data_IF_940295951970
#
_entry.id   IF_940295951970
#
_cell.length_a   1.000
_cell.length_b   1.000
_cell.length_c   1.000
_cell.angle_alpha   90.00
_cell.angle_beta   90.00
_cell.angle_gamma   90.00
#
_symmetry.space_group_name_H-M   'P 1'
#
loop_
_entity.id
_entity.type
_entity.pdbx_description
1 polymer ?
#
# COMPACT_ATOMS: atom_id res chain seq x y z
N UNK A 1 70.15 -11.26 19.22
CA UNK A 1 69.36 -11.62 18.19
C UNK A 1 67.95 -11.02 17.76
N UNK A 2 67.53 -10.54 17.27
CA UNK A 2 66.80 -9.58 16.47
C UNK A 2 65.61 -10.15 16.44
N UNK A 3 65.01 -8.86 17.18
CA UNK A 3 63.14 -9.11 16.46
C UNK A 3 62.99 -8.09 16.30
N UNK A 4 62.24 -7.61 14.79
CA UNK A 4 62.08 -7.02 14.15
C UNK A 4 60.30 -6.48 14.23
N UNK A 5 59.76 -5.24 14.29
CA UNK A 5 58.39 -5.06 14.99
C UNK A 5 58.15 -4.71 13.30
N UNK A 6 57.24 -5.35 13.40
CA UNK A 6 55.97 -5.55 11.35
C UNK A 6 55.40 -3.86 11.75
N UNK A 7 55.25 -2.97 10.77
CA UNK A 7 54.72 -1.87 10.46
C UNK A 7 52.87 -2.62 10.62
N UNK A 8 52.32 -2.37 10.92
CA UNK A 8 50.61 -2.48 11.53
C UNK A 8 49.87 -1.36 9.83
N UNK A 9 49.62 -2.18 8.99
CA UNK A 9 48.82 -1.58 7.84
C UNK A 9 48.06 -0.72 8.39
N UNK A 10 47.57 0.54 7.81
CA UNK A 10 46.00 1.14 8.15
C UNK A 10 44.65 0.55 7.67
N UNK A 11 43.84 -0.43 8.26
CA UNK A 11 42.92 -0.31 7.75
C UNK A 11 42.18 0.13 7.31
N UNK A 12 41.74 0.00 6.26
CA UNK A 12 40.99 0.41 4.44
C UNK A 12 39.45 0.72 4.89
N UNK A 13 39.26 2.00 5.88
CA UNK A 13 37.85 2.38 5.82
C UNK A 13 36.94 1.86 4.62
N UNK A 14 35.28 1.28 5.07
CA UNK A 14 34.60 0.84 4.84
C UNK A 14 34.22 2.09 3.69
N UNK A 15 34.30 1.35 2.22
CA UNK A 15 33.81 2.04 1.11
C UNK A 15 32.28 2.51 1.70
N UNK A 16 31.86 3.44 1.39
CA UNK A 16 30.90 4.24 1.55
C UNK A 16 29.75 3.32 0.89
N UNK A 17 28.51 2.79 1.84
CA UNK A 17 27.46 2.31 1.57
C UNK A 17 27.09 3.37 0.00
N UNK A 18 26.60 2.32 -1.04
CA UNK A 18 25.84 2.90 -2.31
C UNK A 18 24.39 4.04 -1.70
N UNK A 19 24.84 5.12 -2.06
CA UNK A 19 23.80 6.05 -1.63
C UNK A 19 22.61 6.18 -2.78
N UNK A 20 21.83 5.17 -2.29
CA UNK A 20 20.48 4.83 -3.21
C UNK A 20 19.54 5.95 -3.18
N UNK A 21 19.55 6.62 -4.30
CA UNK A 21 18.68 7.67 -4.19
C UNK A 21 17.36 6.93 -4.13
N UNK A 22 16.51 8.04 -3.64
CA UNK A 22 15.07 7.73 -3.20
C UNK A 22 14.12 8.04 -4.13
N UNK A 23 15.15 8.58 -5.31
CA UNK A 23 14.23 8.77 -6.64
C UNK A 23 14.70 8.18 -7.89
N UNK A 24 15.14 6.75 -7.55
CA UNK A 24 15.77 5.80 -8.22
C UNK A 24 14.84 4.50 -8.56
N UNK A 25 14.83 4.06 -9.35
CA UNK A 25 14.16 2.63 -9.57
C UNK A 25 14.76 1.48 -9.53
N UNK A 26 14.88 0.02 -8.56
CA UNK A 26 16.00 -0.42 -8.51
C UNK A 26 15.91 -1.08 -9.74
N UNK A 27 17.36 -1.78 -10.10
CA UNK A 27 17.94 -2.17 -11.12
C UNK A 27 17.11 -3.82 -11.20
N UNK A 28 17.14 -4.18 -10.26
CA UNK A 28 16.48 -5.50 -10.36
C UNK A 28 14.77 -5.47 -11.00
N UNK A 29 14.04 -4.53 -10.42
CA UNK A 29 12.96 -4.19 -11.01
C UNK A 29 12.58 -3.77 -12.31
N UNK A 30 13.44 -3.00 -13.13
CA UNK A 30 13.47 -2.73 -14.52
C UNK A 30 13.73 -3.86 -15.04
N UNK A 31 14.87 -5.00 -14.62
CA UNK A 31 15.11 -5.88 -15.37
C UNK A 31 14.29 -6.85 -14.96
N UNK A 32 12.92 -7.02 -14.53
CA UNK A 32 12.22 -8.16 -13.82
C UNK A 32 11.21 -8.56 -15.28
N UNK A 33 11.45 -10.42 -15.88
CA UNK A 33 10.80 -10.97 -16.21
C UNK A 33 9.55 -10.96 -16.74
N UNK A 34 9.01 -11.05 -15.09
CA UNK A 34 7.56 -10.58 -15.72
C UNK A 34 6.58 -9.60 -16.34
N UNK A 35 7.76 -8.23 -15.69
CA UNK A 35 6.81 -6.82 -15.94
C UNK A 35 7.65 -6.71 -17.76
N UNK A 36 8.72 -7.13 -17.84
CA UNK A 36 9.20 -7.30 -19.32
C UNK A 36 8.36 -8.04 -19.77
N UNK A 37 8.09 -9.44 -19.79
CA UNK A 37 6.83 -10.18 -20.68
C UNK A 37 5.59 -9.14 -20.96
N UNK A 38 5.13 -8.56 -20.13
CA UNK A 38 3.77 -7.69 -20.21
C UNK A 38 4.28 -6.31 -20.87
N UNK A 39 5.45 -5.75 -20.77
CA UNK A 39 5.72 -4.84 -21.28
C UNK A 39 5.33 -3.43 -19.97
N UNK A 40 5.43 -3.59 -19.36
CA UNK A 40 5.42 -2.64 -17.73
C UNK A 40 6.78 -1.90 -17.60
N UNK A 41 6.76 -0.99 -17.59
CA UNK A 41 7.85 -0.21 -17.99
C UNK A 41 7.47 1.19 -16.66
N UNK A 42 8.65 0.93 -15.34
CA UNK A 42 8.25 1.96 -14.38
C UNK A 42 8.93 3.12 -14.84
N UNK A 43 8.75 4.32 -14.00
CA UNK A 43 9.35 5.60 -14.82
C UNK A 43 9.46 6.33 -13.25
N UNK A 44 8.75 6.39 -12.50
CA UNK A 44 8.67 7.07 -11.31
C UNK A 44 8.53 6.15 -10.14
N UNK A 45 9.15 6.52 -8.65
CA UNK A 45 8.47 5.91 -6.95
C UNK A 45 7.36 6.57 -7.03
N UNK A 46 6.37 5.72 -6.52
CA UNK A 46 5.43 6.60 -5.72
C UNK A 46 5.53 6.84 -3.74
N UNK A 47 6.24 5.63 -3.71
CA UNK A 47 6.97 5.17 -2.39
C UNK A 47 8.35 4.72 -2.48
N UNK A 48 9.03 5.55 -2.12
CA UNK A 48 10.51 5.12 -2.46
C UNK A 48 11.16 3.54 -1.56
N UNK A 49 11.52 2.73 -2.26
CA UNK A 49 11.65 1.34 -2.49
C UNK A 49 10.58 -0.17 -2.30
N UNK A 50 9.41 1.09 -2.48
CA UNK A 50 7.92 -0.22 -2.04
C UNK A 50 7.59 0.03 -3.11
N UNK A 51 6.87 1.07 -3.86
CA UNK A 51 5.74 1.51 -4.68
C UNK A 51 6.35 2.40 -6.01
N UNK A 52 5.80 1.96 -6.48
CA UNK A 52 6.45 2.47 -8.58
C UNK A 52 5.36 2.34 -9.09
N UNK A 53 5.11 4.11 -10.28
CA UNK A 53 4.29 3.60 -11.42
C UNK A 53 4.86 3.15 -12.19
N UNK A 54 3.84 3.21 -13.70
CA UNK A 54 4.35 3.64 -15.02
C UNK A 54 4.01 5.09 -15.57
N UNK A 55 4.52 5.49 -16.77
CA UNK A 55 3.77 6.15 -17.07
C UNK A 55 2.21 6.62 -16.87
N UNK A 56 1.98 8.07 -16.75
CA UNK A 56 0.39 8.45 -17.05
C UNK A 56 0.11 8.94 -18.40
N UNK A 57 0.60 8.57 -19.23
CA UNK A 57 0.36 8.87 -20.70
C UNK A 57 -1.14 9.00 -20.78
N UNK A 58 -1.97 9.71 -21.60
CA UNK A 58 -2.85 9.95 -22.11
C UNK A 58 -3.69 8.30 -22.85
N UNK A 59 -2.90 7.78 -23.48
CA UNK A 59 -2.76 6.69 -24.06
C UNK A 59 -2.91 5.22 -23.96
N UNK A 60 -1.99 5.08 -22.44
CA UNK A 60 -1.27 4.24 -21.94
C UNK A 60 -2.22 3.63 -20.45
N UNK A 61 -2.81 2.66 -19.91
CA UNK A 61 -3.14 2.23 -19.05
C UNK A 61 -2.20 2.13 -17.76
N UNK A 62 -2.00 3.43 -17.16
CA UNK A 62 -0.99 3.54 -15.72
C UNK A 62 -1.36 2.64 -14.87
N UNK A 63 -0.23 1.83 -14.42
CA UNK A 63 -0.31 0.91 -13.29
C UNK A 63 1.17 1.09 -11.94
N UNK A 64 0.14 0.77 -11.13
CA UNK A 64 1.17 0.82 -9.75
C UNK A 64 1.62 -0.72 -9.57
N UNK A 65 3.07 -0.62 -9.58
CA UNK A 65 3.40 -2.05 -8.98
C UNK A 65 4.39 -1.47 -7.25
N UNK A 66 3.85 -2.66 -6.60
CA UNK A 66 4.67 -2.66 -5.24
C UNK A 66 5.22 -3.83 -5.08
N UNK A 67 6.45 -4.04 -4.71
CA UNK A 67 7.27 -4.67 -4.19
C UNK A 67 6.66 -5.39 -2.65
N UNK A 68 6.10 -6.12 -2.42
CA UNK A 68 5.71 -6.73 -1.09
C UNK A 68 6.99 -7.36 -0.75
N UNK A 69 6.43 -7.12 1.05
CA UNK A 69 7.15 -7.47 2.09
C UNK A 69 6.81 -9.29 2.46
N UNK A 70 7.15 -10.64 2.06
CA UNK A 70 6.49 -11.46 2.31
C UNK A 70 6.78 -11.57 4.03
N UNK A 71 7.15 -11.25 4.77
CA UNK A 71 7.31 -11.11 5.99
C UNK A 71 5.80 -10.80 6.52
N UNK A 72 5.08 -10.01 6.10
CA UNK A 72 3.90 -9.26 5.68
C UNK A 72 2.55 -10.05 5.81
N UNK A 73 1.29 -9.57 6.14
CA UNK A 73 0.08 -10.56 5.96
C UNK A 73 -1.02 -9.78 4.73
N UNK A 74 0.28 -9.47 3.68
CA UNK A 74 -0.21 -8.58 2.76
C UNK A 74 -0.93 -9.12 1.75
N UNK A 75 -0.10 -10.76 1.30
CA UNK A 75 -0.63 -11.57 0.45
C UNK A 75 -1.44 -12.15 0.88
N UNK A 76 -2.34 -12.83 1.84
CA UNK A 76 -3.04 -13.56 2.46
C UNK A 76 -4.38 -12.99 2.37
N UNK A 77 -3.92 -11.51 2.20
CA UNK A 77 -5.53 -10.50 2.31
C UNK A 77 -5.61 -10.32 0.52
N UNK A 78 -4.73 -10.18 0.06
CA UNK A 78 -5.82 -10.13 -1.53
C UNK A 78 -5.74 -11.67 -2.00
N UNK A 79 -5.22 -12.43 -1.32
CA UNK A 79 -5.68 -14.32 -1.97
C UNK A 79 -7.29 -14.46 -1.15
N UNK A 80 -7.05 -14.02 0.00
CA UNK A 80 -8.45 -13.92 0.16
C UNK A 80 -9.59 -12.64 -0.60
N UNK A 81 -9.34 -11.87 -0.70
CA UNK A 81 -10.27 -10.76 -1.13
C UNK A 81 -10.53 -11.74 -2.72
N UNK A 82 -9.26 -12.39 -3.57
CA UNK A 82 -9.89 -12.87 -5.07
C UNK A 82 -10.93 -14.27 -4.59
N UNK A 83 -10.83 -14.53 -3.36
CA UNK A 83 -11.47 -15.81 -3.15
C UNK A 83 -13.09 -15.24 -2.58
N UNK A 84 -13.38 -13.78 -2.46
CA UNK A 84 -14.25 -13.62 -2.06
C UNK A 84 -15.18 -12.34 -3.43
N UNK A 85 -14.45 -12.53 -4.59
CA UNK A 85 -14.91 -11.95 -5.70
C UNK A 85 -16.14 -11.68 -5.75
N UNK A 86 -16.85 -10.80 -6.05
CA UNK A 86 -18.39 -10.33 -5.87
C UNK A 86 -19.11 -10.14 -4.65
N UNK A 87 -18.39 -10.26 -3.54
CA UNK A 87 -19.17 -9.70 -2.42
C UNK A 87 -18.52 -8.45 -2.65
N UNK A 88 -19.36 -7.80 -1.47
CA UNK A 88 -19.36 -6.31 -1.60
C UNK A 88 -17.78 -5.51 -1.74
N UNK A 89 -16.81 -6.44 -0.59
CA UNK A 89 -15.51 -5.77 -0.13
C UNK A 89 -15.09 -5.64 -1.51
N UNK A 90 -15.36 -6.41 -2.73
CA UNK A 90 -14.74 -6.45 -3.96
C UNK A 90 -15.01 -5.42 -4.86
N UNK A 91 -16.18 -3.99 -3.98
CA UNK A 91 -16.38 -2.73 -4.77
C UNK A 91 -15.13 -1.87 -4.28
N UNK A 92 -14.96 -1.79 -2.75
CA UNK A 92 -14.00 -1.16 -2.36
C UNK A 92 -12.56 -1.42 -1.99
N UNK A 93 -11.92 -2.58 -2.79
CA UNK A 93 -10.81 -3.00 -2.85
C UNK A 93 -10.23 -2.88 -4.66
N UNK A 94 -8.93 -2.39 -5.28
CA UNK A 94 -8.71 -2.32 -6.34
C UNK A 94 -8.35 -3.81 -7.04
N UNK A 95 -8.91 -3.97 -8.22
CA UNK A 95 -8.18 -4.64 -9.32
C UNK A 95 -6.72 -5.35 -8.87
N UNK A 96 -6.38 -6.46 -8.90
CA UNK A 96 -4.74 -6.15 -8.48
C UNK A 96 -4.53 -7.94 -8.85
N UNK A 97 -3.21 -8.02 -8.99
CA UNK A 97 -2.85 -9.16 -9.52
C UNK A 97 -1.43 -9.45 -8.82
N UNK A 98 -1.37 -10.74 -8.06
CA UNK A 98 0.26 -10.79 -7.23
C UNK A 98 0.91 -11.73 -8.42
N UNK A 99 2.10 -11.23 -8.90
CA UNK A 99 3.33 -12.55 -8.82
C UNK A 99 3.69 -12.46 -8.01
N UNK A 100 3.75 -13.77 -7.86
CA UNK A 100 4.86 -14.87 -6.71
C UNK A 100 6.12 -15.07 -7.41
N UNK A 101 7.12 -14.29 -7.21
CA UNK A 101 8.57 -14.35 -7.34
C UNK A 101 9.42 -14.23 -5.87
N UNK A 102 10.94 -14.66 -5.65
CA UNK A 102 11.72 -14.12 -4.84
C UNK A 102 11.44 -13.41 -4.16
N UNK A 103 10.83 -11.86 -4.78
CA UNK A 103 10.40 -10.81 -4.21
C UNK A 103 9.10 -10.41 -5.05
N UNK A 104 7.81 -10.93 -4.38
CA UNK A 104 6.49 -10.83 -4.50
C UNK A 104 6.49 -9.40 -5.19
N UNK A 105 5.41 -9.44 -6.27
CA UNK A 105 5.05 -7.94 -6.97
C UNK A 105 3.88 -8.05 -6.70
N UNK A 106 2.97 -7.08 -6.24
CA UNK A 106 1.64 -6.48 -6.64
C UNK A 106 1.31 -5.63 -7.57
N UNK A 107 0.18 -5.89 -8.43
CA UNK A 107 0.38 -4.93 -9.60
C UNK A 107 -0.98 -4.61 -9.74
N UNK A 108 -1.64 -3.40 -10.08
CA UNK A 108 -2.93 -2.72 -9.78
C UNK A 108 -3.01 -1.96 -10.93
N UNK A 109 -3.94 -1.68 -11.21
CA UNK A 109 -4.23 0.11 -11.87
C UNK A 109 -3.80 1.19 -11.04
N UNK A 110 -3.55 1.98 -11.66
CA UNK A 110 -3.30 3.56 -10.81
C UNK A 110 -4.70 4.00 -10.81
N UNK A 111 -5.22 4.26 -9.71
CA UNK A 111 -5.98 5.50 -9.52
C UNK A 111 -5.22 6.40 -8.98
N UNK A 112 -6.64 7.36 -8.98
CA UNK A 112 -6.52 8.76 -9.23
C UNK A 112 -6.70 8.75 -7.08
N UNK A 113 -6.15 10.39 -7.05
CA UNK A 113 -6.34 10.86 -5.65
C UNK A 113 -7.40 10.87 -5.20
N UNK A 114 -7.99 10.47 -3.90
CA UNK A 114 -9.46 10.83 -3.50
C UNK A 114 -9.36 12.70 -3.84
N UNK A 115 -8.83 13.60 -3.34
CA UNK A 115 -9.20 14.37 -3.68
C UNK A 115 -9.31 15.53 -5.34
N UNK A 116 -9.24 14.14 -6.40
CA UNK A 116 -9.56 14.58 -7.57
C UNK A 116 -10.70 14.10 -7.95
N UNK A 117 -11.64 13.55 -7.41
CA UNK A 117 -12.95 13.29 -7.80
C UNK A 117 -14.11 14.08 -6.53
N UNK A 118 -13.67 15.07 -5.68
CA UNK A 118 -14.54 15.60 -4.18
C UNK A 118 -14.44 16.46 -5.20
N UNK A 119 -15.75 17.86 -5.12
CA UNK A 119 -15.53 19.33 -4.83
C UNK A 119 -15.88 19.10 -3.65
N UNK A 120 -15.25 20.55 -3.24
CA UNK A 120 -15.08 21.27 -1.98
C UNK A 120 -16.51 21.51 -1.36
N UNK A 121 -17.36 20.64 -1.36
CA UNK A 121 -19.13 21.02 -0.85
C UNK A 121 -18.98 20.15 0.26
N UNK A 122 -19.52 19.81 0.78
CA UNK A 122 -20.15 19.21 2.26
C UNK A 122 -20.75 17.68 2.03
N UNK A 123 -21.72 18.13 0.88
CA UNK A 123 -22.24 16.69 0.34
C UNK A 123 -21.48 15.85 -0.23
N UNK A 124 -20.57 16.62 -1.01
CA UNK A 124 -19.38 15.36 -1.51
C UNK A 124 -18.11 14.86 -0.92
N UNK A 125 -18.06 15.34 0.15
CA UNK A 125 -17.20 15.36 1.35
C UNK A 125 -18.00 14.10 1.94
N UNK A 126 -19.31 14.15 2.05
CA UNK A 126 -19.87 13.41 3.00
C UNK A 126 -20.40 12.09 1.70
N UNK A 127 -20.36 12.54 0.98
CA UNK A 127 -20.62 10.98 0.04
C UNK A 127 -18.84 10.76 -0.03
N UNK A 128 -18.07 11.27 0.37
CA UNK A 128 -16.72 10.24 0.09
C UNK A 128 -16.12 9.28 1.62
N UNK A 129 -16.89 9.91 2.59
CA UNK A 129 -16.85 9.11 4.18
C UNK A 129 -17.74 8.26 3.86
N UNK A 130 -18.89 8.34 3.52
CA UNK A 130 -19.47 6.80 3.26
C UNK A 130 -19.19 5.72 2.93
N UNK A 131 -18.65 6.29 1.76
CA UNK A 131 -18.36 5.18 0.76
C UNK A 131 -16.68 4.62 1.60
N UNK A 132 -15.86 5.18 2.13
CA UNK A 132 -14.68 5.06 3.03
C UNK A 132 -15.24 3.75 4.28
N UNK A 133 -16.76 4.22 4.72
CA UNK A 133 -16.89 3.81 6.44
C UNK A 133 -17.78 2.28 5.74
N UNK A 134 -17.83 2.56 4.14
CA UNK A 134 -18.70 1.17 3.24
C UNK A 134 -18.02 0.24 3.74
N UNK A 135 -16.75 0.75 2.59
CA UNK A 135 -15.56 -0.51 2.88
C UNK A 135 -14.96 -0.89 4.19
N UNK A 136 -15.21 0.04 5.27
CA UNK A 136 -14.29 -0.46 6.53
C UNK A 136 -15.12 -1.25 7.16
N UNK A 137 -16.75 -1.42 7.20
CA UNK A 137 -17.77 -1.98 7.49
C UNK A 137 -17.60 -3.38 6.80
N UNK A 138 -17.57 -3.39 5.62
CA UNK A 138 -17.33 -4.66 4.98
C UNK A 138 -15.99 -5.42 5.66
N UNK A 139 -14.89 -5.03 6.14
CA UNK A 139 -13.71 -5.42 6.36
C UNK A 139 -14.24 -5.85 7.48
N UNK A 140 -14.82 -5.00 8.55
CA UNK A 140 -15.04 -5.22 10.08
C UNK A 140 -16.04 -6.62 9.78
N UNK A 141 -16.83 -6.73 8.84
CA UNK A 141 -17.62 -7.78 8.77
C UNK A 141 -16.97 -9.37 8.71
N UNK A 142 -15.49 -9.67 8.05
CA UNK A 142 -14.78 -10.26 7.39
C UNK A 142 -13.74 -10.52 8.97
N UNK A 143 -14.03 -9.67 9.94
CA UNK A 143 -13.00 -9.29 10.86
C UNK A 143 -11.74 -9.04 10.72
N UNK A 144 -11.54 -8.21 9.72
CA UNK A 144 -10.46 -7.62 9.14
C UNK A 144 -10.33 -5.94 9.76
N UNK A 145 -9.16 -5.71 10.33
CA UNK A 145 -9.14 -4.46 10.27
C UNK A 145 -7.78 -3.68 9.78
N UNK A 146 -7.90 -2.67 8.99
CA UNK A 146 -7.37 -2.22 8.43
C UNK A 146 -5.79 -1.63 9.10
N UNK A 147 -6.15 -1.38 10.10
CA UNK A 147 -4.91 -0.86 11.30
C UNK A 147 -3.83 0.69 10.54
N UNK A 148 -4.30 1.14 9.11
CA UNK A 148 -3.64 2.26 8.97
C UNK A 148 -4.85 2.73 7.60
N UNK A 149 -5.96 3.24 8.08
CA UNK A 149 -6.53 4.25 7.04
C UNK A 149 -6.29 5.56 7.58
N UNK A 150 -5.79 6.38 6.39
CA UNK A 150 -5.79 7.40 6.03
C UNK A 150 -5.36 7.78 4.93
N UNK A 151 -5.68 9.51 4.59
CA UNK A 151 -5.61 9.67 3.15
C UNK A 151 -4.81 8.94 2.06
N UNK A 152 -3.82 8.69 2.49
CA UNK A 152 -2.86 8.07 1.07
C UNK A 152 -3.13 6.78 0.80
N UNK A 153 -3.91 6.09 1.84
CA UNK A 153 -4.16 4.28 1.77
C UNK A 153 -5.80 4.75 1.05
N UNK A 154 -6.40 5.77 0.53
CA UNK A 154 -7.58 5.59 0.39
C UNK A 154 -7.58 6.67 -1.24
N UNK A 155 -7.78 6.16 -2.38
CA UNK A 155 -7.94 6.11 -3.94
C UNK A 155 -9.60 6.32 -4.08
N UNK A 156 -8.95 6.87 -5.32
CA UNK A 156 -10.62 6.61 -6.14
C UNK A 156 -10.74 7.05 -7.98
N UNK A 157 -11.29 5.85 -8.07
CA UNK A 157 -11.62 5.88 -9.74
C UNK A 157 -12.18 7.10 -10.59
N UNK A 158 -11.41 8.07 -11.11
CA UNK A 158 -12.10 9.19 -12.32
C UNK A 158 -12.50 8.52 -13.26
N UNK A 159 -13.61 9.53 -14.55
CA UNK A 159 -14.08 8.55 -15.26
C UNK A 159 -13.21 8.17 -16.41
N UNK A 160 -11.47 9.15 -16.38
CA UNK A 160 -10.82 9.17 -17.07
C UNK A 160 -9.88 7.35 -16.23
N UNK A 161 -9.63 7.29 -15.39
CA UNK A 161 -9.44 6.00 -14.65
C UNK A 161 -10.51 4.84 -15.21
N UNK A 162 -11.39 5.29 -15.37
CA UNK A 162 -12.59 3.95 -15.77
C UNK A 162 -12.99 3.93 -16.83
N UNK A 163 -12.23 4.75 -17.79
CA UNK A 163 -11.85 4.64 -19.75
C UNK A 163 -11.10 4.06 -19.33
N UNK A 164 -9.55 3.86 -19.00
CA UNK A 164 -8.58 3.38 -19.01
C UNK A 164 -8.53 2.00 -18.48
N UNK A 165 -8.94 1.38 -17.34
CA UNK A 165 -9.69 0.26 -17.01
C UNK A 165 -10.96 -0.14 -16.10
N UNK A 166 -11.51 -0.58 -17.22
CA UNK A 166 -13.08 -1.04 -16.94
C UNK A 166 -13.74 -1.85 -15.46
N UNK A 167 -12.69 -2.37 -15.20
CA UNK A 167 -12.83 -3.05 -13.73
C UNK A 167 -12.91 -1.85 -12.92
N UNK A 168 -12.76 -0.81 -12.93
CA UNK A 168 -12.56 0.47 -11.81
C UNK A 168 -14.09 1.02 -12.57
N UNK A 169 -14.70 1.42 -11.28
CA UNK A 169 -15.69 2.09 -11.27
C UNK A 169 -15.83 3.93 -10.86
N UNK A 170 -16.24 4.85 -12.13
CA UNK A 170 -15.70 5.85 -11.89
C UNK A 170 -16.77 6.67 -10.49
N UNK A 171 -16.05 7.53 -9.94
CA UNK A 171 -16.41 8.18 -8.41
C UNK A 171 -16.41 6.79 -7.76
N UNK A 172 -15.83 5.76 -7.49
CA UNK A 172 -16.06 4.70 -6.09
C UNK A 172 -14.57 5.03 -5.89
N UNK A 173 -14.71 4.94 -4.74
CA UNK A 173 -13.38 4.50 -3.71
C UNK A 173 -12.91 3.40 -3.02
N UNK A 174 -11.74 3.15 -3.48
CA UNK A 174 -11.33 2.12 -2.96
C UNK A 174 -10.06 2.29 -1.97
N UNK A 175 -10.05 1.63 -0.78
CA UNK A 175 -9.38 1.19 0.33
C UNK A 175 -8.13 0.26 -0.55
N UNK A 176 -6.84 0.77 -0.16
CA UNK A 176 -5.18 0.59 -0.38
C UNK A 176 -4.34 0.07 0.70
N UNK A 177 -3.69 -0.93 0.35
CA UNK A 177 -2.23 -1.05 1.45
C UNK A 177 -2.69 -1.81 2.45
N UNK A 178 -3.04 -3.18 2.09
CA UNK A 178 -3.37 -3.47 3.23
C UNK A 178 -2.05 -4.68 4.46
N UNK A 179 -0.77 -4.40 3.83
CA UNK A 179 0.24 -4.47 4.76
C UNK A 179 -0.08 -4.54 6.27
N UNK A 180 -0.44 -3.74 6.72
CA UNK A 180 -0.79 -3.85 8.40
C UNK A 180 -2.10 -4.15 8.93
N UNK A 181 -3.22 -4.57 7.41
CA UNK A 181 -4.32 -5.45 8.00
C UNK A 181 -3.94 -6.69 8.90
N UNK A 182 -5.06 -6.79 9.36
CA UNK A 182 -4.80 -8.07 10.66
C UNK A 182 -6.36 -8.44 10.29
N UNK A 183 -6.36 -9.62 10.32
CA UNK A 183 -7.83 -10.87 10.91
C UNK A 183 -7.72 -11.20 12.13
N UNK A 184 -8.92 -10.85 12.78
CA UNK A 184 -8.85 -11.41 14.14
C UNK A 184 -9.76 -12.45 14.30
N UNK A 185 -9.94 -13.21 15.23
CA UNK A 185 -10.91 -14.10 15.32
C UNK A 185 -12.13 -13.87 16.30
N UNK A 186 -12.23 -12.68 17.09
CA UNK A 186 -13.46 -11.72 17.30
C UNK A 186 -13.56 -10.57 16.07
N UNK A 187 -14.90 -10.15 16.49
CA UNK A 187 -15.34 -8.62 15.71
C UNK A 187 -15.46 -7.54 16.34
N UNK A 188 -16.00 -6.43 15.82
CA UNK A 188 -16.12 -5.20 16.52
C UNK A 188 -17.06 -5.28 17.80
N UNK A 189 -16.44 -4.71 19.24
CA UNK A 189 -17.08 -4.62 20.22
C UNK A 189 -16.78 -6.08 21.41
N UNK A 190 -15.91 -7.06 20.64
CA UNK A 190 -15.66 -8.13 21.38
C UNK A 190 -14.20 -8.35 21.53
N UNK A 191 -13.77 -7.59 20.14
CA UNK A 191 -12.15 -7.58 20.50
C UNK A 191 -10.81 -6.88 21.09
N UNK A 192 -10.81 -7.63 21.66
CA UNK A 192 -9.51 -7.22 22.62
C UNK A 192 -8.81 -5.87 22.22
N UNK A 193 -8.47 -5.18 22.52
CA UNK A 193 -7.16 -3.83 22.01
C UNK A 193 -5.89 -4.94 21.93
N UNK A 194 -5.47 -4.50 20.86
CA UNK A 194 -3.98 -4.95 20.12
C UNK A 194 -3.09 -3.90 20.12
N UNK A 195 -1.72 -4.22 20.41
CA UNK A 195 -0.88 -3.55 20.19
C UNK A 195 -0.68 -2.83 18.68
N UNK A 196 -0.46 -1.28 19.43
CA UNK A 196 -0.21 -0.51 18.05
C UNK A 196 1.21 -0.99 17.43
N UNK A 197 0.96 -0.73 15.80
CA UNK A 197 2.11 -0.89 15.11
C UNK A 197 2.61 0.53 15.00
N UNK A 198 3.75 0.25 14.24
CA UNK A 198 4.31 1.31 14.00
C UNK A 198 3.53 2.20 13.11
N UNK A 199 3.11 3.55 13.29
CA UNK A 199 2.37 4.14 13.02
C UNK A 199 3.21 5.77 12.24
N UNK A 200 2.21 6.02 11.51
CA UNK A 200 2.91 6.98 10.99
C UNK A 200 2.77 8.29 11.69
N UNK A 201 1.69 8.35 12.63
CA UNK A 201 1.51 9.64 13.62
C UNK A 201 1.84 8.81 15.27
N UNK A 202 2.27 10.39 16.17
CA UNK A 202 2.32 9.39 17.30
C UNK A 202 1.31 9.46 18.09
N UNK A 203 0.88 7.89 18.79
CA UNK A 203 -0.37 7.88 19.25
C UNK A 203 -0.93 8.67 20.54
N UNK A 204 -2.36 9.31 20.42
CA UNK A 204 -2.90 10.00 21.34
C UNK A 204 -2.29 9.45 22.72
N UNK A 205 -2.00 10.44 24.01
CA UNK A 205 -1.68 10.11 25.19
C UNK A 205 -0.56 9.39 25.50
N UNK A 206 0.32 8.79 24.51
CA UNK A 206 0.85 7.79 24.64
C UNK A 206 0.49 6.55 24.32
N UNK A 207 -0.52 6.53 24.14
CA UNK A 207 -1.22 5.16 23.80
C UNK A 207 -0.33 3.97 23.23
N UNK A 208 -0.55 2.85 24.11
CA UNK A 208 0.60 1.67 23.13
C UNK A 208 -0.25 0.40 22.64
N UNK A 209 -1.73 0.28 22.93
CA UNK A 209 -3.07 -0.72 22.38
C UNK A 209 -3.77 -0.06 22.18
N UNK A 210 -4.93 -0.50 21.26
CA UNK A 210 -6.34 0.25 20.65
C UNK A 210 -6.94 -0.85 20.35
N UNK A 211 -7.96 -0.46 20.19
CA UNK A 211 -9.35 -1.42 19.41
C UNK A 211 -8.82 -1.21 18.13
N UNK A 212 -8.95 -2.44 17.65
CA UNK A 212 -8.71 -2.87 16.38
C UNK A 212 -9.72 -1.98 15.31
N UNK A 213 -10.30 -2.48 15.38
CA UNK A 213 -11.95 -1.69 15.08
C UNK A 213 -12.56 -0.45 15.34
N UNK A 214 -11.45 0.23 16.25
CA UNK A 214 -12.01 1.53 16.33
C UNK A 214 -11.62 2.50 15.22
N UNK A 215 -12.50 2.65 14.36
CA UNK A 215 -12.43 3.37 12.84
C UNK A 215 -11.95 5.49 13.57
N UNK A 216 -10.85 5.44 13.74
CA UNK A 216 -9.63 6.01 13.44
C UNK A 216 -8.37 6.49 14.13
N UNK A 217 -7.13 5.85 13.40
CA UNK A 217 -5.50 6.55 13.88
C UNK A 217 -6.06 7.98 13.68
N UNK A 218 -6.92 8.88 14.84
CA UNK A 218 -7.14 10.07 15.31
C UNK A 218 -6.03 10.81 14.50
N UNK A 219 -6.08 11.70 13.31
CA UNK A 219 -5.28 12.80 12.98
C UNK A 219 -6.29 14.12 13.00
N UNK A 220 -5.97 14.65 13.59
CA UNK A 220 -6.73 16.16 13.92
C UNK A 220 -5.12 16.88 12.84
N UNK A 221 -5.67 17.78 12.53
CA UNK A 221 -4.55 18.72 11.62
C UNK A 221 -3.09 19.01 12.25
#
# INVERSE_FOLDING_TARGET
MASTSEPTVPSTSPSPEPFISMVTIPKWLITHPELRKRGITLERPLQPFTVYATDCDFDRPSRVVKAINPSRQEIPMYDLFDQLSGSPISRHTIPHEIVLCERPLLIMPHASHISEIYTPTTSSVLAAFDQILEGVEHLHRLRIAHMDIFQPNVVAATEDDAKRFPQLIAGRVYLIDFESCQQFEQGPGVQTAVQLPNTHVRPPLGMKSFDPYGATALKAH
#
